data_IF_276479931350
#
_entry.id   IF_276479931350
#
_cell.length_a   1.000
_cell.length_b   1.000
_cell.length_c   1.000
_cell.angle_alpha   90.00
_cell.angle_beta   90.00
_cell.angle_gamma   90.00
#
_symmetry.space_group_name_H-M   'P 1'
#
loop_
_entity.id
_entity.type
_entity.pdbx_description
1 polymer ?
#
# COMPACT_ATOMS: atom_id res chain seq x y z
N UNK A 1 14.73 12.92 -15.83
CA UNK A 1 14.63 11.58 -15.45
C UNK A 1 14.44 10.39 -16.13
N UNK A 2 15.44 9.45 -16.92
CA UNK A 2 15.20 8.05 -17.57
C UNK A 2 14.11 6.95 -17.52
N UNK A 3 13.61 6.77 -18.11
CA UNK A 3 12.09 5.98 -17.80
C UNK A 3 12.37 4.74 -16.47
N UNK A 4 14.16 4.46 -16.80
CA UNK A 4 14.51 3.28 -15.86
C UNK A 4 14.83 4.12 -14.37
N UNK A 5 15.25 5.14 -14.37
CA UNK A 5 15.33 5.56 -12.93
C UNK A 5 13.95 6.10 -12.05
N UNK A 6 12.91 6.72 -13.15
CA UNK A 6 11.96 6.66 -12.23
C UNK A 6 11.22 5.32 -12.10
N UNK A 7 11.16 3.90 -12.51
CA UNK A 7 11.32 2.65 -12.04
C UNK A 7 11.66 2.16 -10.56
N UNK A 8 12.88 2.68 -10.73
CA UNK A 8 13.49 2.56 -9.52
C UNK A 8 13.07 2.73 -8.10
N UNK A 9 13.13 4.65 -8.34
CA UNK A 9 12.68 5.21 -7.56
C UNK A 9 11.09 4.68 -7.05
N UNK A 10 10.25 4.18 -8.01
CA UNK A 10 9.02 4.00 -8.00
C UNK A 10 9.03 2.71 -7.27
N UNK A 11 9.45 1.88 -7.48
CA UNK A 11 9.69 0.52 -6.77
C UNK A 11 10.64 0.48 -5.18
N UNK A 12 11.34 1.54 -4.77
CA UNK A 12 11.51 2.04 -3.43
C UNK A 12 10.36 2.47 -2.73
N UNK A 13 9.91 3.38 -3.52
CA UNK A 13 8.42 4.05 -2.83
C UNK A 13 7.74 3.31 -2.50
N UNK A 14 6.91 2.38 -3.38
CA UNK A 14 5.86 1.16 -2.72
C UNK A 14 6.23 0.34 -1.67
N UNK A 15 7.93 -0.16 -1.80
CA UNK A 15 8.22 -1.03 -0.83
C UNK A 15 8.45 -0.13 0.30
N UNK A 16 8.59 1.10 0.60
CA UNK A 16 8.85 1.73 1.77
C UNK A 16 6.94 2.26 2.29
N UNK A 17 6.42 2.39 1.10
CA UNK A 17 5.07 2.84 1.52
C UNK A 17 4.18 1.47 2.03
N UNK A 18 4.86 0.09 1.26
CA UNK A 18 4.40 -1.13 1.88
C UNK A 18 4.32 -1.55 3.54
N UNK A 19 5.55 -1.42 3.90
CA UNK A 19 6.30 -1.00 5.31
C UNK A 19 5.68 -0.63 6.12
N UNK A 20 5.34 0.90 5.69
CA UNK A 20 4.51 1.87 6.14
C UNK A 20 3.26 1.46 6.90
N UNK A 21 2.59 0.88 5.76
CA UNK A 21 1.20 0.64 5.69
C UNK A 21 1.05 -0.64 6.39
N UNK A 22 1.70 -1.49 6.27
CA UNK A 22 1.31 -2.83 6.83
C UNK A 22 1.59 -2.42 8.83
N UNK A 23 2.73 -1.69 9.24
CA UNK A 23 2.79 -0.95 10.89
C UNK A 23 1.43 -0.38 11.52
N UNK A 24 0.83 0.91 9.98
CA UNK A 24 -0.77 1.25 10.31
C UNK A 24 -1.61 0.38 10.65
N UNK A 25 -1.74 -0.67 9.45
CA UNK A 25 -2.69 -1.32 9.22
C UNK A 25 -2.98 -2.45 10.64
N UNK A 26 -1.94 -2.97 11.05
CA UNK A 26 -1.53 -3.76 12.59
C UNK A 26 -1.90 -2.80 13.44
N UNK A 27 -1.40 -1.80 13.56
CA UNK A 27 -2.03 -1.06 14.79
C UNK A 27 -3.79 -0.37 14.86
N UNK A 28 -3.80 -0.08 13.69
CA UNK A 28 -5.54 0.32 13.62
C UNK A 28 -6.23 -1.11 13.94
N UNK A 29 -5.50 -2.15 13.39
CA UNK A 29 -6.20 -3.85 13.46
C UNK A 29 -6.74 -3.92 15.33
N UNK A 30 -5.63 -3.65 15.87
CA UNK A 30 -5.78 -3.65 16.99
C UNK A 30 -6.92 -3.03 18.10
N UNK A 31 -7.69 -2.05 17.18
CA UNK A 31 -8.84 -1.13 17.79
C UNK A 31 -10.16 -1.72 17.08
N UNK A 32 -9.74 -2.74 16.36
CA UNK A 32 -10.85 -4.21 15.87
C UNK A 32 -11.82 -5.07 16.94
N UNK A 33 -13.14 -4.71 16.77
CA UNK A 33 -13.48 -6.37 17.96
C UNK A 33 -12.56 -7.63 18.08
N UNK A 34 -12.00 -8.26 18.99
CA UNK A 34 -11.30 -9.54 18.93
C UNK A 34 -13.04 -10.86 18.86
N UNK A 35 -13.27 -10.04 17.56
CA UNK A 35 -14.58 -11.26 16.65
C UNK A 35 -14.24 -11.32 15.47
N UNK A 36 -14.35 -12.81 15.42
CA UNK A 36 -13.44 -13.48 14.49
C UNK A 36 -13.57 -12.64 12.75
N UNK A 37 -15.09 -12.63 12.94
CA UNK A 37 -15.47 -12.02 11.71
C UNK A 37 -15.32 -10.64 11.05
N UNK A 38 -15.41 -9.71 12.22
CA UNK A 38 -14.76 -8.52 12.58
C UNK A 38 -13.65 -8.36 11.87
N UNK A 39 -12.53 -8.99 12.31
CA UNK A 39 -11.00 -9.02 12.53
C UNK A 39 -10.91 -9.37 10.76
N UNK A 40 -11.66 -10.58 10.26
CA UNK A 40 -11.94 -11.03 9.15
C UNK A 40 -12.23 -9.91 8.32
N UNK A 41 -13.28 -9.41 7.84
CA UNK A 41 -13.68 -8.44 7.52
C UNK A 41 -12.60 -7.38 7.47
N UNK A 42 -11.94 -6.89 8.27
CA UNK A 42 -11.28 -5.86 8.60
C UNK A 42 -9.69 -6.01 7.60
N UNK A 43 -9.40 -6.83 7.94
CA UNK A 43 -7.99 -7.79 7.15
C UNK A 43 -8.25 -7.92 5.68
N UNK A 44 -9.40 -8.57 5.54
CA UNK A 44 -9.75 -8.86 3.69
C UNK A 44 -10.09 -6.79 3.36
N UNK A 45 -10.13 -6.30 3.96
CA UNK A 45 -10.78 -4.25 3.02
C UNK A 45 -9.35 -4.41 2.97
N UNK A 46 -8.54 -4.31 4.34
CA UNK A 46 -7.20 -3.48 4.29
C UNK A 46 -6.09 -4.55 3.34
N UNK A 47 -6.08 -5.48 3.40
CA UNK A 47 -5.33 -6.34 2.45
C UNK A 47 -5.89 -6.14 0.76
N UNK A 48 -6.69 -5.86 0.64
CA UNK A 48 -7.17 -5.45 -1.13
C UNK A 48 -6.52 -4.02 -0.86
N UNK A 49 -7.09 -3.19 -0.04
CA UNK A 49 -7.38 -1.64 -0.58
C UNK A 49 -5.95 -1.18 -0.37
N UNK A 50 -5.01 -1.67 0.42
CA UNK A 50 -3.66 -0.85 0.12
C UNK A 50 -3.04 -0.51 -1.62
N UNK A 51 -3.59 -0.96 -2.27
CA UNK A 51 -3.11 -0.98 -3.84
C UNK A 51 -3.65 0.55 -4.10
N UNK A 52 -4.52 1.04 -3.83
CA UNK A 52 -5.55 2.03 -4.42
C UNK A 52 -4.36 3.41 -4.06
N UNK A 53 -3.88 3.75 -3.28
CA UNK A 53 -3.11 4.87 -2.89
C UNK A 53 -2.17 4.93 -4.21
N UNK A 54 -1.51 3.64 -4.32
CA UNK A 54 -0.32 3.59 -5.75
C UNK A 54 -0.57 4.34 -6.75
N UNK A 55 -1.93 4.26 -7.50
CA UNK A 55 -2.08 4.79 -8.83
C UNK A 55 -1.56 5.68 -9.08
N UNK A 56 -1.46 6.89 -8.78
CA UNK A 56 -0.60 7.73 -8.62
C UNK A 56 0.78 7.97 -9.05
N UNK A 57 1.25 7.05 -8.29
CA UNK A 57 2.83 6.59 -8.12
C UNK A 57 2.88 6.54 -9.18
N UNK A 58 2.20 4.83 -9.55
CA UNK A 58 2.38 3.69 -10.90
C UNK A 58 2.15 4.59 -12.26
N UNK A 59 0.64 5.67 -12.35
CA UNK A 59 0.78 6.52 -12.97
C UNK A 59 2.03 7.15 -13.71
N UNK A 60 2.60 7.91 -12.68
CA UNK A 60 4.05 8.60 -12.56
C UNK A 60 5.20 7.97 -12.95
N UNK A 61 5.55 6.80 -12.92
CA UNK A 61 6.31 5.90 -13.09
C UNK A 61 6.32 5.84 -14.30
N UNK A 62 4.85 5.81 -15.11
CA UNK A 62 4.78 5.30 -16.47
C UNK A 62 4.47 6.40 -17.82
N UNK A 63 4.29 7.83 -17.21
CA UNK A 63 4.63 8.94 -17.62
C UNK A 63 5.52 8.86 -18.89
N UNK A 64 5.48 8.93 -20.09
CA UNK A 64 6.22 8.77 -20.94
C UNK A 64 6.56 10.40 -20.90
N UNK A 65 8.33 11.12 -20.86
CA UNK A 65 8.41 11.83 -21.21
C UNK A 65 10.14 12.20 -21.37
#
# INVERSE_FOLDING_TARGET
>A
MSPRVKKFVGLVAILAFLGAYVLVASKVGDYVPALWWAQGIYYAVVGILWGVPLFPLIRWMNREG
#
